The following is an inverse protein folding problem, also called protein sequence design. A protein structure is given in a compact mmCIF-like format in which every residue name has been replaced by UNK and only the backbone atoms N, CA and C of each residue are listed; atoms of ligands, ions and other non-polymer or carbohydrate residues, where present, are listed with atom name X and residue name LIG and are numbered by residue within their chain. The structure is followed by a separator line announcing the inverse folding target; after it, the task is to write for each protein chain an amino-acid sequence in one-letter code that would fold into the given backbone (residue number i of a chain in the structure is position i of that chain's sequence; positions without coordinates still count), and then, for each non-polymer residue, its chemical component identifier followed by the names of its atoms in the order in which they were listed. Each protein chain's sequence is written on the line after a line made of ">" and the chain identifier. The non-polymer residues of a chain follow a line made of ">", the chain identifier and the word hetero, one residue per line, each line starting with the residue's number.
data_IF_582876082690
#
_entry.id   IF_582876082690
#
_cell.length_a   1.000
_cell.length_b   1.000
_cell.length_c   1.000
_cell.angle_alpha   90.00
_cell.angle_beta   90.00
_cell.angle_gamma   90.00
#
_symmetry.space_group_name_H-M   'P 1'
#
loop_
_entity.id
_entity.type
_entity.pdbx_description
1 polymer ?
#
# COMPACT_ATOMS: atom_id res chain seq x y z
N UNK A 1 22.64 11.16 -21.10
CA UNK A 1 21.48 11.18 -20.50
C UNK A 1 20.74 9.52 -19.74
N UNK A 2 20.55 9.36 -18.88
CA UNK A 2 20.20 8.34 -18.27
C UNK A 2 18.74 8.22 -18.92
N UNK A 3 18.33 7.59 -19.48
CA UNK A 3 16.39 7.55 -20.11
C UNK A 3 15.30 7.52 -18.78
N UNK A 4 14.49 7.90 -18.74
CA UNK A 4 13.74 7.71 -17.42
C UNK A 4 12.99 6.24 -17.81
N UNK A 5 13.56 5.36 -16.45
CA UNK A 5 12.41 4.11 -16.59
C UNK A 5 10.87 4.49 -16.49
N UNK A 6 10.16 4.22 -17.12
CA UNK A 6 8.90 4.26 -16.49
C UNK A 6 8.63 2.72 -16.26
N UNK A 7 7.90 2.53 -14.77
CA UNK A 7 7.74 1.00 -14.68
C UNK A 7 6.09 1.03 -14.42
N UNK A 8 5.15 0.15 -14.75
CA UNK A 8 3.86 0.59 -14.52
C UNK A 8 3.70 -0.73 -13.24
N UNK A 9 2.23 -0.60 -12.53
CA UNK A 9 1.52 -1.61 -11.62
C UNK A 9 0.49 -2.40 -13.25
N UNK A 10 0.92 -3.37 -12.99
CA UNK A 10 -0.11 -4.17 -13.70
C UNK A 10 -1.48 -4.02 -13.30
N UNK A 11 -2.58 -4.53 -14.04
CA UNK A 11 -3.97 -4.73 -13.90
C UNK A 11 -3.86 -6.16 -13.35
N UNK A 12 -4.70 -6.06 -11.73
CA UNK A 12 -4.85 -7.71 -10.98
C UNK A 12 -5.52 -7.36 -10.06
N UNK A 13 -5.86 -8.19 -9.29
CA UNK A 13 -6.81 -8.05 -8.10
C UNK A 13 -5.71 -7.41 -6.92
N UNK A 14 -6.33 -7.09 -6.09
CA UNK A 14 -5.81 -5.96 -4.83
C UNK A 14 -6.75 -6.13 -3.56
N UNK A 15 -6.02 -6.37 -2.32
CA UNK A 15 -6.54 -6.24 -1.20
C UNK A 15 -6.10 -5.06 -0.77
N UNK A 16 -6.97 -4.30 -1.17
CA UNK A 16 -7.44 -2.84 -0.50
C UNK A 16 -7.59 -2.25 0.78
N UNK A 17 -6.96 -1.22 1.19
CA UNK A 17 -7.19 -0.95 2.84
C UNK A 17 -6.42 0.79 2.76
N UNK A 18 -7.89 1.53 2.87
CA UNK A 18 -7.28 3.04 3.30
C UNK A 18 -7.20 2.96 4.73
N UNK A 19 -6.10 3.68 5.05
CA UNK A 19 -5.36 3.37 6.76
C UNK A 19 -5.14 4.91 6.84
N UNK A 20 -5.47 5.45 7.80
CA UNK A 20 -4.86 6.26 8.89
C UNK A 20 -4.37 6.70 9.59
N UNK A 21 -3.09 7.28 9.43
CA UNK A 21 -1.88 7.84 10.36
C UNK A 21 -0.75 7.81 9.93
N UNK A 22 0.53 8.03 11.07
CA UNK A 22 1.51 8.81 10.69
C UNK A 22 2.18 7.32 9.62
N UNK A 23 3.38 7.79 8.56
CA UNK A 23 3.94 6.54 7.57
C UNK A 23 4.50 5.27 8.50
N UNK A 24 5.11 5.80 9.58
CA UNK A 24 5.79 4.80 10.88
C UNK A 24 4.72 3.84 10.80
N UNK A 25 3.23 4.08 11.26
CA UNK A 25 2.58 2.63 11.06
C UNK A 25 2.77 2.29 10.36
N UNK A 26 2.59 2.18 9.02
CA UNK A 26 2.51 1.38 8.03
C UNK A 26 3.11 0.02 7.60
N UNK A 27 4.10 0.21 8.22
CA UNK A 27 5.01 -1.81 7.93
C UNK A 27 4.05 -2.20 9.09
N UNK A 28 4.05 -1.87 10.26
CA UNK A 28 2.91 -2.38 11.24
C UNK A 28 1.66 -3.09 10.35
N UNK A 29 1.14 -2.19 10.03
CA UNK A 29 -0.46 -2.67 9.24
C UNK A 29 -0.47 -3.11 8.31
N UNK A 30 0.39 -3.62 7.18
CA UNK A 30 0.85 -4.26 6.70
C UNK A 30 1.06 -5.55 6.83
N UNK A 31 1.93 -5.73 7.99
CA UNK A 31 2.16 -7.00 8.60
C UNK A 31 0.90 -7.49 9.39
N UNK A 32 -0.43 -6.92 9.91
CA UNK A 32 -1.38 -7.18 10.35
C UNK A 32 -1.71 -7.87 9.35
N UNK A 33 -1.89 -7.16 8.07
CA UNK A 33 -2.95 -7.06 6.99
C UNK A 33 -2.89 -8.66 6.19
N UNK A 34 -1.11 -8.86 6.31
CA UNK A 34 -0.47 -10.32 6.14
C UNK A 34 -1.22 -11.60 6.91
N UNK A 35 -1.23 -10.99 8.22
CA UNK A 35 -1.38 -12.41 9.25
C UNK A 35 -3.08 -12.87 8.71
N UNK A 36 -3.70 -11.69 9.06
CA UNK A 36 -5.11 -11.53 8.96
C UNK A 36 -5.57 -11.89 7.23
N UNK A 37 -5.21 -11.86 6.44
CA UNK A 37 -5.41 -11.84 5.13
C UNK A 37 -4.85 -13.25 4.14
N UNK A 38 -3.79 -13.45 4.81
CA UNK A 38 -2.98 -14.40 4.18
C UNK A 38 -3.27 -15.37 3.05
N UNK A 39 -4.34 -16.06 4.00
CA UNK A 39 -5.28 -17.07 3.23
C UNK A 39 -5.61 -16.73 1.36
N UNK A 40 -5.57 -14.97 1.33
CA UNK A 40 -6.25 -14.66 -0.07
C UNK A 40 -4.66 -14.89 -0.89
N UNK A 41 -3.34 -15.34 -0.38
CA UNK A 41 -2.50 -15.58 -1.23
C UNK A 41 -1.98 -14.20 -1.74
N UNK A 42 -1.23 -13.15 -0.60
CA UNK A 42 -0.56 -12.01 -0.63
C UNK A 42 0.76 -11.67 -1.47
N UNK A 43 1.08 -11.39 -2.87
CA UNK A 43 2.48 -10.80 -3.31
C UNK A 43 2.91 -10.32 -2.20
N UNK A 44 4.27 -10.65 -1.42
CA UNK A 44 5.41 -10.02 -1.01
C UNK A 44 5.34 -8.44 -1.28
N UNK A 45 4.76 -8.18 -2.49
CA UNK A 45 4.99 -6.98 -3.34
C UNK A 45 3.95 -5.95 -2.11
N UNK A 46 4.01 -4.27 -1.97
CA UNK A 46 2.99 -3.88 -1.57
C UNK A 46 2.70 -2.16 -1.89
N UNK A 47 1.84 -1.87 -2.45
CA UNK A 47 1.67 -0.59 -3.25
C UNK A 47 1.57 0.26 -1.95
N UNK A 48 1.70 1.55 -1.40
CA UNK A 48 1.44 2.84 -0.92
C UNK A 48 0.79 3.96 -1.80
N UNK A 49 -0.18 4.18 -1.50
CA UNK A 49 -0.83 5.49 -2.05
C UNK A 49 -1.12 6.82 -1.38
N UNK A 50 -0.12 7.13 -1.25
CA UNK A 50 -0.53 8.76 -0.24
C UNK A 50 -2.14 9.69 -0.55
N UNK A 51 -2.62 9.64 -0.04
CA UNK A 51 -3.90 10.04 -0.41
C UNK A 51 -4.05 11.81 0.65
N UNK A 52 -3.37 11.69 1.48
CA UNK A 52 -3.49 12.56 2.86
C UNK A 52 -1.83 12.69 3.03
N UNK A 53 -1.10 13.76 2.67
CA UNK A 53 0.13 13.75 3.00
C UNK A 53 0.75 15.04 3.67
N UNK A 54 2.24 14.75 4.66
CA UNK A 54 2.46 16.68 4.80
C UNK A 54 2.62 17.68 3.95
N UNK A 55 2.29 17.28 2.71
CA UNK A 55 2.04 18.68 1.94
C UNK A 55 0.76 19.60 2.30
N UNK A 56 -0.56 18.60 2.38
CA UNK A 56 -1.81 18.59 2.97
C UNK A 56 -2.24 18.94 4.44
N UNK A 57 -1.54 18.01 5.15
CA UNK A 57 -1.97 18.29 6.61
C UNK A 57 -0.49 18.34 7.63
N UNK A 58 -0.33 19.00 8.42
CA UNK A 58 0.50 19.06 9.60
C UNK A 58 0.80 17.51 10.49
N UNK A 59 -0.45 17.67 11.47
CA UNK A 59 -0.78 16.67 12.08
C UNK A 59 -0.34 15.27 10.99
N UNK A 60 0.51 14.43 11.45
CA UNK A 60 1.07 12.99 11.07
C UNK A 60 -0.24 12.01 11.14
N UNK A 61 -0.63 12.12 12.10
CA UNK A 61 -2.26 10.91 12.48
C UNK A 61 -3.10 11.08 11.80
N UNK A 62 -3.10 12.17 11.07
CA UNK A 62 -4.41 12.49 10.26
C UNK A 62 -4.09 12.29 8.85
N UNK A 63 -2.97 11.86 8.57
CA UNK A 63 -2.28 11.19 6.98
C UNK A 63 -2.94 10.02 6.65
N UNK A 64 -3.18 9.91 5.60
CA UNK A 64 -4.76 9.01 4.81
C UNK A 64 -3.64 8.01 4.22
N UNK A 65 -3.42 6.99 3.35
CA UNK A 65 -2.52 6.21 2.76
C UNK A 65 -3.81 4.86 2.44
N UNK A 66 -3.99 4.67 1.17
CA UNK A 66 -4.27 3.37 0.51
C UNK A 66 -2.97 2.88 0.30
N UNK A 67 -3.06 1.00 1.31
CA UNK A 67 -2.21 0.25 0.59
C UNK A 67 -3.17 -0.93 0.30
N UNK A 68 -2.15 -1.20 -0.99
CA UNK A 68 -2.60 -2.10 -1.86
C UNK A 68 -1.53 -3.38 -1.59
N UNK A 69 -2.18 -4.87 -1.73
CA UNK A 69 -1.41 -6.08 -1.67
C UNK A 69 -1.76 -6.94 -2.75
N UNK A 70 -1.13 -7.20 -4.01
CA UNK A 70 -1.68 -8.29 -4.89
C UNK A 70 -1.89 -9.38 -4.74
N UNK A 71 -3.25 -9.78 -5.11
CA UNK A 71 -3.36 -11.25 -5.30
C UNK A 71 -2.62 -11.88 -6.32
N UNK A 72 -2.20 -12.74 -5.21
CA UNK A 72 -1.58 -13.98 -6.79
C UNK A 72 -2.23 -15.21 -6.58
N UNK A 73 -2.64 -16.42 -7.91
CA UNK A 73 -2.72 -16.81 -7.86
C UNK A 73 -4.51 -16.84 -8.02
N UNK A 74 -5.04 -15.85 -8.79
CA UNK A 74 -6.50 -16.01 -9.09
C UNK A 74 -6.64 -15.26 -10.43
N UNK A 75 -6.35 -16.20 -11.55
CA UNK A 75 -6.47 -16.25 -13.03
C UNK A 75 -7.80 -17.07 -13.40
#
# INVERSE_FOLDING_TARGET
>A
AVADQVRYIEEQKFLCVCWKGSYIGIGAKIKELRQEYGYLGLSSDTYNFNIVDQFLEKDMEEYITEIQIPITGIS
#
